data_IF_536269111302
#
_entry.id   IF_536269111302
#
_cell.length_a   1.000
_cell.length_b   1.000
_cell.length_c   1.000
_cell.angle_alpha   90.00
_cell.angle_beta   90.00
_cell.angle_gamma   90.00
#
_symmetry.space_group_name_H-M   'P 1'
#
loop_
_entity.id
_entity.type
_entity.pdbx_description
1 polymer ?
#
# COMPACT_ATOMS: atom_id res chain seq x y z
N UNK A 1 21.62 0.47 10.31
CA UNK A 1 20.94 0.86 8.99
C UNK A 1 21.99 0.01 7.57
N UNK A 2 21.70 -1.22 7.39
CA UNK A 2 21.88 -1.94 5.98
C UNK A 2 21.41 -2.81 6.19
N UNK A 3 19.76 -3.01 5.70
CA UNK A 3 19.23 -4.21 4.86
C UNK A 3 19.98 -4.14 3.58
N UNK A 4 21.14 -4.62 3.80
CA UNK A 4 22.10 -5.16 2.36
C UNK A 4 20.99 -5.77 0.88
N UNK A 5 20.39 -4.39 0.31
CA UNK A 5 19.55 -4.72 -0.79
C UNK A 5 20.40 -5.92 -1.82
N UNK A 6 19.67 -6.94 -1.72
CA UNK A 6 20.40 -8.25 -2.33
C UNK A 6 19.32 -8.00 -3.35
N UNK A 7 19.41 -7.23 -4.48
CA UNK A 7 18.38 -8.02 -5.31
C UNK A 7 18.47 -9.00 -6.14
N UNK A 8 19.06 -10.02 -5.79
CA UNK A 8 19.13 -11.10 -6.55
C UNK A 8 18.42 -12.17 -5.30
N UNK A 9 17.96 -11.83 -4.03
CA UNK A 9 17.71 -12.79 -2.93
C UNK A 9 16.12 -13.63 -3.66
N UNK A 10 15.22 -12.76 -4.46
CA UNK A 10 13.45 -13.98 -4.62
C UNK A 10 13.23 -13.20 -6.10
N UNK A 11 13.93 -14.89 -7.04
CA UNK A 11 13.91 -14.86 -8.31
C UNK A 11 11.86 -15.41 -8.62
N UNK A 12 10.90 -14.56 -8.84
CA UNK A 12 9.99 -15.14 -8.02
C UNK A 12 9.32 -14.59 -10.08
N UNK A 13 10.03 -14.52 -10.98
CA UNK A 13 9.83 -14.50 -12.53
C UNK A 13 10.63 -15.17 -13.16
N UNK A 14 10.71 -16.24 -13.95
CA UNK A 14 12.31 -15.85 -14.98
C UNK A 14 12.09 -15.51 -16.10
N UNK A 15 13.44 -15.76 -16.32
CA UNK A 15 14.36 -14.63 -17.48
C UNK A 15 13.22 -14.87 -18.77
N UNK A 16 12.93 -15.90 -18.92
CA UNK A 16 12.00 -16.42 -20.16
C UNK A 16 10.48 -15.33 -19.79
N UNK A 17 10.13 -15.21 -18.67
CA UNK A 17 8.70 -14.11 -18.26
C UNK A 17 9.36 -13.14 -18.96
N UNK A 18 10.14 -12.81 -18.42
CA UNK A 18 10.49 -10.59 -18.99
C UNK A 18 11.01 -10.89 -20.29
N UNK A 19 11.60 -11.57 -20.75
CA UNK A 19 11.58 -11.79 -22.52
C UNK A 19 10.15 -11.49 -23.34
N UNK A 20 9.91 -12.47 -22.65
CA UNK A 20 7.85 -12.54 -23.48
C UNK A 20 7.57 -11.08 -22.72
N UNK A 21 7.56 -10.72 -21.97
CA UNK A 21 6.75 -9.55 -21.93
C UNK A 21 7.43 -8.34 -22.34
N UNK A 22 8.71 -7.94 -22.71
CA UNK A 22 9.92 -7.23 -23.75
C UNK A 22 9.21 -7.33 -25.44
N UNK A 23 9.05 -8.61 -25.31
CA UNK A 23 8.63 -8.68 -26.60
C UNK A 23 7.44 -8.78 -27.04
N UNK A 24 6.60 -8.30 -26.32
CA UNK A 24 5.52 -7.93 -26.36
C UNK A 24 5.05 -6.22 -25.88
N UNK A 25 6.16 -5.44 -25.81
CA UNK A 25 6.26 -4.20 -25.54
C UNK A 25 7.30 -3.50 -26.75
N UNK A 26 7.61 -4.67 -27.77
CA UNK A 26 8.23 -4.38 -29.17
C UNK A 26 9.35 -4.97 -29.13
N UNK A 27 10.30 -4.85 -28.22
CA UNK A 27 11.58 -5.19 -27.99
C UNK A 27 12.12 -6.56 -28.38
N UNK A 28 12.04 -7.01 -29.39
CA UNK A 28 12.47 -8.80 -29.94
C UNK A 28 13.78 -8.79 -29.87
N UNK A 29 14.59 -8.17 -29.55
CA UNK A 29 15.74 -8.36 -29.62
C UNK A 29 16.68 -8.34 -28.42
N UNK A 30 15.96 -8.79 -27.34
CA UNK A 30 16.44 -8.39 -25.76
C UNK A 30 17.29 -9.94 -25.59
N UNK A 31 18.61 -9.41 -24.87
CA UNK A 31 19.45 -10.41 -24.10
C UNK A 31 18.89 -11.04 -22.76
N UNK A 32 19.86 -12.08 -22.60
CA UNK A 32 19.85 -12.21 -20.80
C UNK A 32 20.30 -11.01 -20.16
N UNK A 33 21.47 -10.44 -20.00
CA UNK A 33 22.02 -9.55 -19.94
C UNK A 33 21.17 -8.17 -19.80
N UNK A 34 20.53 -7.54 -20.68
CA UNK A 34 18.83 -6.82 -21.21
C UNK A 34 18.48 -7.13 -19.98
N UNK A 35 17.75 -8.46 -19.73
CA UNK A 35 16.18 -8.65 -19.17
C UNK A 35 17.01 -8.99 -17.81
N UNK A 36 18.11 -8.80 -17.31
CA UNK A 36 19.20 -8.88 -15.95
C UNK A 36 18.76 -7.78 -15.27
N UNK A 37 19.32 -6.84 -16.29
CA UNK A 37 19.10 -5.11 -16.25
C UNK A 37 17.92 -4.51 -15.64
N UNK A 38 16.95 -4.86 -16.75
CA UNK A 38 15.29 -4.88 -16.48
C UNK A 38 14.46 -5.11 -15.22
N UNK A 39 15.34 -6.43 -14.69
CA UNK A 39 14.82 -6.86 -13.61
C UNK A 39 15.38 -6.04 -12.15
N UNK A 40 16.90 -5.69 -12.24
CA UNK A 40 17.39 -4.95 -11.39
C UNK A 40 16.24 -3.68 -10.95
N UNK A 41 16.41 -2.91 -12.44
CA UNK A 41 15.89 -1.36 -12.56
C UNK A 41 14.44 -1.58 -12.08
N UNK A 42 13.89 -2.66 -12.09
CA UNK A 42 12.36 -2.54 -11.70
C UNK A 42 12.64 -3.22 -9.68
N UNK A 43 13.39 -3.74 -9.58
CA UNK A 43 13.59 -4.28 -7.84
C UNK A 43 13.75 -2.41 -7.47
N UNK A 44 15.32 -1.94 -7.82
CA UNK A 44 15.08 -0.33 -7.48
C UNK A 44 14.33 0.14 -7.30
N UNK A 45 13.46 0.27 -8.30
CA UNK A 45 11.99 1.16 -8.67
C UNK A 45 10.93 0.96 -7.11
N UNK A 46 10.98 -0.71 -7.04
CA UNK A 46 10.19 -1.69 -5.95
C UNK A 46 10.38 -0.76 -4.31
N UNK A 47 11.42 -1.01 -4.14
CA UNK A 47 12.19 -0.85 -2.82
C UNK A 47 12.75 0.73 -2.67
N UNK A 48 12.73 1.52 -3.54
CA UNK A 48 12.40 3.24 -3.31
C UNK A 48 11.13 3.45 -3.19
N UNK A 49 10.34 3.18 -3.98
CA UNK A 49 8.73 3.51 -3.32
C UNK A 49 8.25 2.84 -2.03
N UNK A 50 8.67 1.47 -2.15
CA UNK A 50 8.52 1.25 -0.58
C UNK A 50 8.79 1.89 0.86
N UNK A 51 10.21 2.48 0.43
CA UNK A 51 10.71 3.23 1.78
C UNK A 51 10.18 4.48 1.78
N UNK A 52 9.80 4.86 0.34
CA UNK A 52 8.79 6.14 0.97
C UNK A 52 7.60 6.12 1.39
N UNK A 53 6.92 5.40 1.19
CA UNK A 53 5.91 5.07 1.85
C UNK A 53 5.75 4.70 2.84
N UNK A 54 6.38 3.89 3.45
CA UNK A 54 7.18 3.43 5.01
C UNK A 54 7.39 4.46 5.80
N UNK A 55 8.01 5.90 5.56
CA UNK A 55 8.31 6.54 5.87
C UNK A 55 7.04 7.44 6.04
N UNK A 56 6.26 7.41 5.62
CA UNK A 56 4.60 8.23 5.31
C UNK A 56 4.03 7.38 6.44
N UNK A 57 3.60 6.39 6.45
CA UNK A 57 3.34 5.17 7.31
C UNK A 57 3.64 5.45 8.81
N UNK A 58 5.01 5.29 9.06
CA UNK A 58 5.65 5.48 10.38
C UNK A 58 5.07 6.94 10.93
N UNK A 59 5.39 8.00 10.25
CA UNK A 59 4.84 8.84 10.54
C UNK A 59 3.05 9.56 11.12
N UNK A 60 1.96 8.83 10.43
CA UNK A 60 1.06 8.65 10.56
C UNK A 60 0.24 7.90 11.23
N UNK A 61 1.33 6.71 11.73
CA UNK A 61 1.16 5.44 13.10
C UNK A 61 1.36 6.18 13.81
N UNK A 62 2.67 7.30 14.08
CA UNK A 62 3.10 7.34 15.18
C UNK A 62 2.06 8.87 15.78
N UNK A 63 1.49 9.36 15.10
CA UNK A 63 0.39 10.41 15.06
C UNK A 63 -1.27 10.20 15.69
N UNK A 64 -1.03 8.63 15.24
CA UNK A 64 -1.78 8.46 16.01
C UNK A 64 -2.10 7.76 17.65
N UNK A 65 -2.61 8.34 18.12
CA UNK A 65 -2.55 8.48 19.74
C UNK A 65 -3.32 6.68 20.45
N UNK A 66 -2.65 6.03 19.66
CA UNK A 66 -3.23 4.26 20.06
C UNK A 66 -1.91 3.32 19.86
N UNK A 67 -1.74 2.68 20.68
CA UNK A 67 -0.24 1.51 20.79
C UNK A 67 -0.49 -0.04 19.59
N UNK A 68 -2.26 0.27 19.46
CA UNK A 68 -1.95 -0.66 17.99
C UNK A 68 -2.76 -0.02 16.50
N UNK A 69 -2.77 -0.04 15.60
CA UNK A 69 -3.10 0.60 14.09
C UNK A 69 -3.20 -0.55 13.13
N UNK A 70 -4.32 -0.41 12.60
CA UNK A 70 -4.73 -1.49 11.73
C UNK A 70 -4.68 -0.22 10.31
N UNK A 71 -4.05 -0.41 9.43
CA UNK A 71 -3.77 0.40 8.20
C UNK A 71 -4.49 -0.01 6.88
N UNK A 72 -5.43 0.38 6.76
CA UNK A 72 -6.36 -0.08 5.05
C UNK A 72 -6.29 0.41 4.12
N UNK A 73 -5.45 -0.70 3.07
CA UNK A 73 -4.46 -0.04 2.16
C UNK A 73 -5.43 -0.73 0.62
N UNK A 74 -5.56 -0.06 -0.33
CA UNK A 74 -6.28 -0.42 -1.51
C UNK A 74 -5.15 -0.15 -2.34
N UNK A 75 -5.37 -0.79 -3.79
CA UNK A 75 -4.45 -0.38 -5.30
C UNK A 75 -3.80 -1.71 -5.60
N UNK A 76 -3.86 -1.71 -6.99
CA UNK A 76 -3.63 -3.08 -7.72
C UNK A 76 -2.03 -3.11 -7.25
N UNK A 77 -1.17 -1.85 -6.99
CA UNK A 77 0.37 -2.52 -6.86
C UNK A 77 0.37 -3.02 -5.84
N UNK A 78 0.06 -2.57 -4.59
CA UNK A 78 -0.08 -3.27 -3.31
C UNK A 78 -0.98 -4.63 -3.43
N UNK A 79 -1.66 -4.88 -4.19
CA UNK A 79 -2.08 -6.62 -4.71
C UNK A 79 -1.69 -7.40 -5.21
N UNK A 80 -1.11 -6.67 -6.41
CA UNK A 80 -0.37 -7.67 -6.98
C UNK A 80 0.97 -7.86 -7.50
N UNK A 81 1.27 -6.64 -6.69
CA UNK A 81 3.37 -6.67 -6.21
C UNK A 81 3.63 -8.01 -5.46
N UNK A 82 4.59 -8.74 -6.16
CA UNK A 82 5.14 -10.13 -5.14
C UNK A 82 5.53 -9.28 -4.08
N UNK A 83 6.17 -8.27 -3.38
CA UNK A 83 6.98 -8.08 -2.74
C UNK A 83 6.52 -6.94 -2.33
N UNK A 84 5.67 -6.02 -2.31
CA UNK A 84 5.34 -4.92 -2.02
C UNK A 84 4.44 -4.58 -0.21
N UNK A 85 3.90 -5.67 -0.02
CA UNK A 85 3.20 -5.86 1.16
C UNK A 85 4.52 -6.23 2.13
N UNK A 86 5.61 -7.16 1.85
CA UNK A 86 6.54 -7.39 2.68
C UNK A 86 7.67 -6.23 2.69
N UNK A 87 8.22 -5.63 1.66
CA UNK A 87 9.24 -4.40 1.90
C UNK A 87 8.02 -3.18 2.35
N UNK A 88 7.15 -2.89 2.01
CA UNK A 88 6.09 -2.02 3.10
C UNK A 88 6.25 -1.98 4.59
N UNK A 89 5.89 -3.66 5.34
CA UNK A 89 6.05 -3.71 6.75
C UNK A 89 7.07 -3.92 7.26
N UNK A 90 8.35 -4.52 6.26
CA UNK A 90 9.65 -4.34 6.99
C UNK A 90 10.30 -3.09 7.04
N UNK A 91 10.12 -2.21 6.03
CA UNK A 91 10.49 -0.94 6.25
C UNK A 91 9.79 0.12 7.47
N UNK A 92 8.39 -0.17 7.06
CA UNK A 92 7.52 0.68 8.27
C UNK A 92 7.96 -0.07 10.00
N UNK A 93 8.18 -1.09 9.82
CA UNK A 93 8.46 -1.63 11.03
C UNK A 93 10.11 -0.82 11.74
N UNK A 94 10.77 -0.73 10.54
CA UNK A 94 12.02 -0.49 10.93
C UNK A 94 12.42 1.46 11.62
N UNK A 95 11.02 2.21 10.93
CA UNK A 95 11.13 3.32 11.44
C UNK A 95 10.36 3.60 12.51
N UNK A 96 9.76 2.39 13.02
CA UNK A 96 8.58 2.90 14.55
C UNK A 96 9.23 2.85 15.51
N UNK A 97 9.15 3.30 16.66
CA UNK A 97 9.18 3.12 17.95
C UNK A 97 8.47 1.75 18.72
N UNK A 98 9.08 1.21 19.43
CA UNK A 98 9.67 0.05 19.83
C UNK A 98 7.63 -0.53 20.68
N UNK A 99 6.72 0.51 21.22
CA UNK A 99 5.33 0.64 21.62
C UNK A 99 4.47 0.60 21.04
N UNK A 100 4.75 1.33 19.46
CA UNK A 100 3.56 0.80 18.70
C UNK A 100 3.77 0.00 17.82
N UNK A 101 2.50 -0.60 17.86
CA UNK A 101 2.33 -2.14 16.18
C UNK A 101 1.25 -1.60 15.24
N UNK A 102 1.84 -1.91 13.79
CA UNK A 102 0.57 -1.97 13.03
C UNK A 102 0.66 -3.35 12.35
N UNK A 103 -0.79 -3.22 11.50
CA UNK A 103 -1.20 -4.31 10.63
C UNK A 103 -1.78 -3.58 9.69
N UNK A 104 -1.44 -3.75 8.15
CA UNK A 104 -1.59 -3.53 6.95
C UNK A 104 -2.35 -4.44 6.83
N UNK A 105 -3.85 -4.35 5.80
CA UNK A 105 -4.90 -4.79 5.45
C UNK A 105 -5.30 -4.55 3.78
N UNK A 106 -5.97 -5.70 3.14
CA UNK A 106 -6.36 -5.06 1.76
C UNK A 106 -7.57 -4.61 2.48
N UNK A 107 -7.70 -3.62 1.76
CA UNK A 107 -9.25 -3.51 1.18
C UNK A 107 -10.11 -3.22 0.12
N UNK A 108 -10.63 -4.36 0.53
CA UNK A 108 -11.43 -5.19 -1.63
C UNK A 108 -12.30 -3.93 -1.73
N UNK A 109 -13.04 -3.47 -0.73
CA UNK A 109 -14.27 -2.00 -1.77
C UNK A 109 -14.18 -0.86 -0.08
N UNK A 110 -13.10 -0.28 -0.03
CA UNK A 110 -13.23 0.43 0.68
C UNK A 110 -13.59 1.70 0.49
N UNK A 111 -13.75 2.32 -0.75
CA UNK A 111 -14.15 3.59 -1.38
C UNK A 111 -16.05 3.26 -1.34
N UNK A 112 -16.50 2.60 -1.56
CA UNK A 112 -17.81 2.21 -1.58
C UNK A 112 -18.80 2.21 -0.23
N UNK A 113 -18.41 0.95 0.18
CA UNK A 113 -18.26 0.91 1.65
C UNK A 113 -17.97 2.26 3.01
N UNK A 114 -16.80 2.63 2.67
CA UNK A 114 -16.67 3.99 3.25
C UNK A 114 -17.88 5.27 3.51
N UNK A 115 -17.88 4.93 1.54
CA UNK A 115 -18.96 6.61 0.85
C UNK A 115 -20.37 6.59 1.51
N UNK A 116 -20.98 5.25 1.60
CA UNK A 116 -22.07 4.53 2.26
C UNK A 116 -22.25 5.26 3.72
N UNK A 117 -21.35 4.91 4.39
CA UNK A 117 -21.58 4.95 5.90
C UNK A 117 -21.30 6.26 6.11
N UNK A 118 -20.52 6.81 5.55
CA UNK A 118 -20.50 8.75 5.97
C UNK A 118 -21.79 9.45 5.41
N UNK A 119 -22.36 8.55 4.42
CA UNK A 119 -23.80 8.99 3.71
C UNK A 119 -24.94 8.75 4.91
N UNK A 120 -25.19 7.64 5.52
CA UNK A 120 -25.91 6.88 6.22
C UNK A 120 -25.90 7.83 7.81
N UNK A 121 -24.39 8.27 8.03
CA UNK A 121 -24.33 9.09 9.22
C UNK A 121 -24.77 9.90 9.27
N UNK A 122 -24.23 11.06 7.60
CA UNK A 122 -25.10 12.43 7.85
C UNK A 122 -26.72 12.20 7.40
N UNK A 123 -27.52 11.43 6.89
CA UNK A 123 -28.57 11.64 6.68
C UNK A 123 -29.45 11.57 8.37
N UNK A 124 -28.77 10.84 9.01
CA UNK A 124 -29.06 10.65 10.39
C UNK A 124 -28.66 11.82 11.84
N UNK A 125 -27.80 12.60 11.30
CA UNK A 125 -27.44 13.81 11.46
C UNK A 125 -28.05 15.11 11.37
N UNK A 126 -28.55 15.09 9.88
CA UNK A 126 -29.84 15.90 9.44
C UNK A 126 -31.26 15.60 9.97
N UNK A 127 -31.61 14.24 9.76
CA UNK A 127 -32.85 14.28 10.57
C UNK A 127 -33.07 14.27 12.30
N UNK A 128 -31.74 14.20 12.89
CA UNK A 128 -32.24 14.28 13.78
C UNK A 128 -32.05 15.84 14.47
N UNK A 129 -31.29 16.55 13.60
CA UNK A 129 -31.21 18.59 13.51
C UNK A 129 -32.67 18.96 13.26
N UNK A 130 -33.29 18.46 12.22
CA UNK A 130 -34.41 18.22 11.39
C UNK A 130 -35.67 18.34 12.75
N UNK A 131 -35.53 17.19 13.63
CA UNK A 131 -36.72 17.18 14.51
C UNK A 131 -36.94 17.28 15.59
N UNK A 132 -35.64 17.77 16.26
CA UNK A 132 -35.32 18.74 17.65
C UNK A 132 -35.86 20.33 16.70
N UNK A 133 -35.92 20.68 16.13
CA UNK A 133 -36.35 21.72 15.18
C UNK A 133 -37.61 21.97 15.16
N UNK A 134 -38.52 20.82 15.06
CA UNK A 134 -40.40 20.95 15.15
C UNK A 134 -40.92 20.70 16.82
N UNK A 135 -39.77 19.92 17.61
CA UNK A 135 -39.90 20.15 19.14
C UNK A 135 -39.73 21.18 19.43
N UNK A 136 -39.01 22.11 19.37
CA UNK A 136 -38.74 22.96 19.99
C UNK A 136 -39.48 24.36 19.69
N UNK A 137 -41.06 23.96 18.62
CA UNK A 137 -42.02 24.62 17.74
C UNK A 137 -43.27 24.74 18.39
N UNK A 138 -43.45 23.87 19.21
CA UNK A 138 -44.74 23.53 19.92
C UNK A 138 -44.28 23.77 21.38
#
# INVERSE_FOLDING_TARGET
MQLHFNANRDETKSIAYVKKLTQRLGYVMCTDPDTAIIRYVCSVVTVRATQLLAAVLAALIDRCDRPRVTVAIDGSLYKHHPKFHRLMTDFTRELLDTDKTFKLILAEDGSGKGAGLVAAIAQRFWAKHNNNYIDTKL
#
